data_IF_410666987839
#
_entry.id   IF_410666987839
#
_cell.length_a   1.000
_cell.length_b   1.000
_cell.length_c   1.000
_cell.angle_alpha   90.00
_cell.angle_beta   90.00
_cell.angle_gamma   90.00
#
_symmetry.space_group_name_H-M   'P 1'
#
loop_
_entity.id
_entity.type
_entity.pdbx_description
1 polymer ?
#
# COMPACT_ATOMS: atom_id res chain seq x y z
N UNK A 1 0.16 -9.14 1.61
CA UNK A 1 -0.25 -10.28 0.94
C UNK A 1 -1.43 -11.24 1.55
N UNK A 2 -2.16 -11.23 0.71
CA UNK A 2 -3.57 -12.31 0.62
C UNK A 2 -3.20 -13.67 0.61
N UNK A 3 -2.48 -14.52 1.42
CA UNK A 3 -2.21 -15.62 1.28
C UNK A 3 -1.24 -16.14 0.15
N UNK A 4 -0.74 -15.51 -0.62
CA UNK A 4 -0.40 -15.47 -1.75
C UNK A 4 1.45 -15.19 -1.42
N UNK A 5 2.79 -16.03 -2.04
CA UNK A 5 3.92 -15.65 -1.65
C UNK A 5 4.58 -14.87 -2.53
N UNK A 6 5.12 -13.68 -2.73
CA UNK A 6 5.63 -12.95 -4.03
C UNK A 6 6.93 -12.85 -3.61
N UNK A 7 7.85 -12.95 -4.58
CA UNK A 7 9.32 -13.07 -4.54
C UNK A 7 10.09 -12.24 -3.73
N UNK A 8 9.62 -10.39 -3.70
CA UNK A 8 10.62 -9.78 -3.51
C UNK A 8 10.07 -9.52 -1.67
N UNK A 9 9.10 -9.97 -1.03
CA UNK A 9 8.24 -10.35 0.66
C UNK A 9 9.56 -11.61 0.88
N UNK A 10 9.88 -12.54 0.17
CA UNK A 10 10.34 -13.42 0.72
C UNK A 10 11.56 -13.23 0.48
N UNK A 11 12.11 -12.29 -0.15
CA UNK A 11 13.79 -12.23 -0.03
C UNK A 11 14.13 -10.89 1.22
N UNK A 12 13.23 -10.59 1.36
CA UNK A 12 13.12 -9.48 2.72
C UNK A 12 13.05 -10.57 3.84
N UNK A 13 12.33 -11.18 3.79
CA UNK A 13 12.11 -12.07 5.04
C UNK A 13 13.26 -13.09 5.09
N UNK A 14 14.02 -13.41 4.10
CA UNK A 14 15.12 -14.69 3.92
C UNK A 14 16.20 -13.37 4.87
N UNK A 15 17.05 -12.38 4.03
CA UNK A 15 17.25 -11.66 5.12
C UNK A 15 17.31 -11.20 6.51
N UNK A 16 16.01 -10.68 6.86
CA UNK A 16 15.52 -10.60 7.76
C UNK A 16 15.88 -11.74 9.29
N UNK A 17 15.81 -12.92 8.62
CA UNK A 17 16.20 -14.09 9.49
C UNK A 17 17.71 -14.09 8.96
N UNK A 18 18.29 -14.49 8.62
CA UNK A 18 19.86 -14.25 8.36
C UNK A 18 20.34 -13.38 9.15
N UNK A 19 20.11 -11.89 9.14
CA UNK A 19 20.90 -11.18 9.62
C UNK A 19 20.67 -11.04 11.63
N UNK A 20 19.24 -11.73 12.13
CA UNK A 20 18.80 -11.77 13.14
C UNK A 20 19.89 -13.24 13.50
N UNK A 21 19.63 -14.06 12.57
CA UNK A 21 21.04 -15.55 12.95
C UNK A 21 22.81 -14.96 13.38
N UNK A 22 22.97 -13.93 12.63
CA UNK A 22 24.33 -13.06 12.37
C UNK A 22 24.54 -12.67 14.11
N UNK A 23 23.44 -11.31 14.13
CA UNK A 23 22.96 -10.41 15.30
C UNK A 23 23.12 -11.60 16.48
N UNK A 24 22.95 -12.98 16.53
CA UNK A 24 22.90 -13.50 17.88
C UNK A 24 23.84 -14.70 17.87
N UNK A 25 24.85 -14.44 16.44
CA UNK A 25 26.31 -15.00 16.72
C UNK A 25 26.48 -16.48 16.17
N UNK A 26 24.72 -16.70 15.94
CA UNK A 26 24.77 -18.19 15.43
C UNK A 26 25.24 -18.47 13.86
N UNK A 27 25.42 -17.50 13.20
CA UNK A 27 25.84 -17.08 11.75
C UNK A 27 27.03 -16.31 11.73
N UNK A 28 28.50 -16.51 11.12
CA UNK A 28 29.43 -15.34 10.80
C UNK A 28 29.17 -14.31 10.46
N UNK A 29 29.62 -13.31 11.16
CA UNK A 29 29.80 -11.95 10.86
C UNK A 29 29.43 -11.25 9.03
N UNK A 30 30.24 -12.47 8.50
CA UNK A 30 30.55 -12.39 6.83
C UNK A 30 28.76 -12.56 6.16
N UNK A 31 28.26 -13.19 6.85
CA UNK A 31 26.54 -13.61 6.70
C UNK A 31 25.91 -12.62 5.98
N UNK A 32 26.00 -11.12 6.82
CA UNK A 32 25.53 -10.00 7.16
C UNK A 32 24.73 -9.47 5.98
N UNK A 33 23.88 -9.74 5.52
CA UNK A 33 23.07 -9.13 4.27
C UNK A 33 22.49 -7.30 3.96
N UNK A 34 23.64 -6.68 3.78
CA UNK A 34 22.68 -5.32 4.31
C UNK A 34 21.45 -4.94 3.30
N UNK A 35 21.11 -3.87 4.33
CA UNK A 35 19.55 -3.85 3.85
C UNK A 35 19.50 -2.40 2.28
N UNK A 36 19.08 -2.73 1.19
CA UNK A 36 19.11 -2.19 0.33
C UNK A 36 18.86 -0.40 1.03
N UNK A 37 18.47 -0.33 1.80
CA UNK A 37 17.92 1.43 2.53
C UNK A 37 17.44 1.08 3.48
N UNK A 38 17.69 2.42 4.28
CA UNK A 38 17.42 2.90 5.95
C UNK A 38 15.64 2.75 5.88
N UNK A 39 15.49 2.11 7.73
CA UNK A 39 13.75 1.94 7.14
C UNK A 39 13.19 3.33 7.09
N UNK A 40 12.22 3.28 6.56
CA UNK A 40 11.38 4.40 6.91
C UNK A 40 10.42 4.36 7.65
N UNK A 41 10.23 5.33 8.48
CA UNK A 41 8.96 5.17 9.14
C UNK A 41 7.71 5.71 9.14
N UNK A 42 6.74 5.43 8.75
CA UNK A 42 5.26 6.26 8.76
C UNK A 42 4.24 6.19 9.57
N UNK A 43 3.63 7.40 8.97
CA UNK A 43 2.60 7.75 10.17
C UNK A 43 1.30 7.83 9.23
N UNK A 44 -0.09 7.89 10.01
CA UNK A 44 -1.39 7.99 9.34
C UNK A 44 -2.25 9.12 10.29
N UNK A 45 -2.18 10.27 9.86
CA UNK A 45 -2.23 11.56 9.97
C UNK A 45 -4.26 11.96 10.01
N UNK A 46 -4.83 10.90 10.21
CA UNK A 46 -6.52 10.43 10.41
C UNK A 46 -7.64 10.50 9.08
N UNK A 47 -8.52 10.15 9.17
CA UNK A 47 -9.64 10.03 8.22
C UNK A 47 -9.14 10.49 6.90
N UNK A 48 -8.42 11.74 6.36
CA UNK A 48 -8.62 11.90 5.29
C UNK A 48 -7.31 10.91 4.46
N UNK A 49 -6.69 10.13 5.07
CA UNK A 49 -5.70 8.91 4.47
C UNK A 49 -6.23 8.15 3.76
N UNK A 50 -7.52 7.99 4.53
CA UNK A 50 -8.37 6.67 3.80
C UNK A 50 -9.11 7.07 2.96
N UNK A 51 -9.40 6.16 1.76
CA UNK A 51 -9.97 6.11 0.72
C UNK A 51 -11.09 5.17 0.51
N UNK A 52 -12.10 5.64 0.40
CA UNK A 52 -13.23 4.65 0.80
C UNK A 52 -14.39 4.65 -0.80
N UNK A 53 -14.84 3.67 -1.03
CA UNK A 53 -15.66 3.46 -2.48
C UNK A 53 -16.99 4.19 -1.72
N UNK A 54 -17.24 5.13 -2.77
CA UNK A 54 -18.52 5.73 -2.22
C UNK A 54 -20.00 4.63 -3.31
N UNK A 55 -19.73 3.76 -4.58
CA UNK A 55 -20.66 2.81 -4.97
C UNK A 55 -20.39 1.85 -4.91
N UNK A 56 -20.77 0.72 -5.12
CA UNK A 56 -20.72 -0.81 -5.61
C UNK A 56 -20.51 -0.63 -7.05
N UNK A 57 -19.67 -1.96 -7.43
CA UNK A 57 -18.87 -1.89 -8.84
C UNK A 57 -17.63 -2.55 -8.91
N UNK A 58 -17.02 -1.94 -9.78
CA UNK A 58 -15.50 -2.71 -10.06
C UNK A 58 -14.27 -1.50 -10.14
N UNK A 59 -13.61 -1.94 -9.01
CA UNK A 59 -12.23 -1.00 -8.85
C UNK A 59 -11.70 -1.13 -9.90
N UNK A 60 -11.14 0.23 -10.14
CA UNK A 60 -9.73 0.18 -11.24
C UNK A 60 -8.64 1.53 -10.32
N UNK A 61 -7.97 1.18 -9.82
CA UNK A 61 -6.86 2.32 -9.40
C UNK A 61 -6.39 2.45 -10.34
N UNK A 62 -5.90 4.02 -10.08
CA UNK A 62 -5.46 4.86 -10.84
C UNK A 62 -3.98 5.30 -10.16
N UNK A 63 -3.53 4.66 -9.13
CA UNK A 63 -1.90 4.61 -8.40
C UNK A 63 -1.66 3.24 -7.87
N UNK A 64 -0.26 3.19 -7.62
CA UNK A 64 0.56 1.85 -6.87
C UNK A 64 1.24 2.11 -5.64
N UNK A 65 1.44 0.91 -4.82
CA UNK A 65 1.97 0.86 -3.61
C UNK A 65 3.38 1.95 -4.15
N UNK A 66 3.64 2.69 -2.54
CA UNK A 66 4.47 3.71 -2.68
C UNK A 66 4.49 4.48 -3.75
N UNK A 67 3.40 5.34 -4.26
CA UNK A 67 3.67 6.06 -5.23
C UNK A 67 3.09 7.29 -4.02
N UNK A 68 4.06 8.99 -4.30
CA UNK A 68 3.75 9.80 -3.68
C UNK A 68 2.62 10.85 -4.39
N UNK A 69 1.23 10.93 -3.47
CA UNK A 69 0.02 11.80 -4.41
C UNK A 69 0.21 13.25 -3.56
N UNK A 70 -0.70 13.76 -4.49
CA UNK A 70 -1.33 14.99 -3.54
C UNK A 70 -2.72 15.08 -3.46
N UNK A 71 -3.60 16.03 -2.68
CA UNK A 71 -4.72 16.40 -3.04
C UNK A 71 -5.41 16.77 -4.04
N UNK A 72 -6.24 15.98 -4.47
CA UNK A 72 -6.98 16.05 -6.19
C UNK A 72 -6.10 15.07 -6.66
N UNK A 73 -5.51 14.20 -6.51
CA UNK A 73 -4.86 13.63 -7.33
C UNK A 73 -6.18 12.17 -7.33
N UNK A 74 -6.35 11.88 -8.84
CA UNK A 74 -7.05 10.87 -9.11
C UNK A 74 -6.68 9.14 -8.25
N UNK A 75 -7.39 8.79 -7.88
CA UNK A 75 -6.74 7.88 -6.74
C UNK A 75 -7.38 6.63 -7.53
N UNK A 76 -9.00 6.60 -8.40
CA UNK A 76 -9.36 5.35 -8.57
C UNK A 76 -10.97 5.56 -9.42
N UNK A 77 -11.31 4.39 -9.81
CA UNK A 77 -12.83 4.65 -11.22
C UNK A 77 -13.40 3.36 -10.33
N UNK A 78 -14.68 3.71 -10.12
CA UNK A 78 -15.81 2.54 -9.78
C UNK A 78 -16.64 2.66 -10.93
N UNK A 79 -16.35 1.35 -11.95
CA UNK A 79 -17.34 1.44 -12.87
C UNK A 79 -18.21 0.23 -12.64
N UNK A 80 -19.62 0.58 -13.10
CA UNK A 80 -20.86 -0.36 -12.95
C UNK A 80 -21.09 -1.55 -13.82
N UNK A 81 -20.68 -2.65 -13.30
CA UNK A 81 -21.17 -3.88 -14.43
C UNK A 81 -22.95 -4.00 -14.46
N UNK A 82 -23.46 -3.29 -13.93
CA UNK A 82 -25.23 -3.79 -14.47
C UNK A 82 -25.60 -2.68 -15.59
N UNK A 83 -24.49 -1.62 -15.06
CA UNK A 83 -25.03 -0.42 -16.04
C UNK A 83 -23.86 0.17 -17.00
N UNK A 84 -23.05 -0.42 -17.95
CA UNK A 84 -22.00 -0.53 -18.15
C UNK A 84 -22.27 0.74 -19.67
N UNK A 85 -22.79 1.05 -19.80
CA UNK A 85 -23.14 2.72 -20.31
C UNK A 85 -22.95 3.72 -19.58
N UNK A 86 -23.09 3.54 -18.36
CA UNK A 86 -22.89 4.86 -17.12
C UNK A 86 -21.26 4.78 -17.15
N UNK A 87 -20.90 6.46 -17.63
CA UNK A 87 -19.87 6.92 -16.84
C UNK A 87 -19.33 5.89 -15.24
N UNK A 88 -18.00 5.83 -15.41
CA UNK A 88 -17.41 5.36 -13.94
C UNK A 88 -17.36 6.59 -12.86
N UNK A 89 -17.34 6.23 -11.66
CA UNK A 89 -16.88 7.56 -10.45
C UNK A 89 -15.91 7.45 -10.34
N UNK A 90 -15.05 8.78 -10.53
CA UNK A 90 -14.00 8.82 -10.31
C UNK A 90 -13.65 9.44 -8.73
N UNK A 91 -12.92 8.78 -8.36
CA UNK A 91 -12.35 9.06 -6.40
C UNK A 91 -10.83 9.85 -6.34
N UNK A 92 -10.84 10.98 -5.79
CA UNK A 92 -9.87 11.32 -5.88
C UNK A 92 -9.13 11.51 -4.36
N UNK A 93 -8.23 11.47 -4.15
CA UNK A 93 -6.99 11.94 -2.81
C UNK A 93 -8.16 12.82 -1.89
N UNK A 94 -8.22 12.85 -0.35
CA UNK A 94 -8.36 13.96 0.16
C UNK A 94 -7.26 14.78 1.21
N UNK A 95 -6.17 14.05 1.07
CA UNK A 95 -4.76 13.97 1.88
C UNK A 95 -3.66 13.60 0.69
N UNK A 96 -2.57 14.66 1.28
CA UNK A 96 -0.85 14.23 0.57
C UNK A 96 -0.82 13.31 1.35
N UNK A 97 0.42 12.32 0.74
CA UNK A 97 1.13 10.85 1.22
C UNK A 97 1.38 10.28 0.37
N UNK A 98 2.39 9.16 0.82
CA UNK A 98 2.40 7.54 -0.17
C UNK A 98 1.40 6.77 -0.01
N UNK A 99 1.10 6.17 -0.63
CA UNK A 99 0.11 4.96 -0.85
C UNK A 99 0.81 3.78 0.08
N UNK A 100 0.07 3.76 1.08
CA UNK A 100 1.00 2.36 2.18
C UNK A 100 -0.14 1.19 1.50
N UNK A 101 -1.48 1.61 1.54
CA UNK A 101 -2.30 0.17 1.39
C UNK A 101 -2.56 0.55 -0.26
N UNK A 102 -3.28 -0.56 -0.67
CA UNK A 102 -4.09 -0.40 -1.54
C UNK A 102 -5.34 -1.82 -1.94
N UNK A 103 -6.10 -2.08 -2.06
CA UNK A 103 -7.78 -2.68 -2.07
C UNK A 103 -6.73 -4.48 -3.03
N UNK A 104 -6.64 -4.83 -2.98
CA UNK A 104 -6.77 -6.38 -4.18
C UNK A 104 -7.67 -6.70 -5.05
N UNK A 105 -9.14 -6.63 -4.28
CA UNK A 105 -10.08 -7.57 -4.63
C UNK A 105 -10.33 -6.32 -5.87
N UNK A 106 -11.02 -6.88 -6.95
CA UNK A 106 -11.31 -5.35 -7.85
C UNK A 106 -13.30 -5.49 -7.99
N UNK A 107 -13.95 -6.46 -7.18
CA UNK A 107 -15.14 -6.27 -6.53
C UNK A 107 -15.31 -5.68 -5.48
N UNK A 108 -15.89 -4.35 -5.70
CA UNK A 108 -15.77 -3.35 -4.34
C UNK A 108 -17.66 -3.47 -3.53
N UNK A 109 -17.83 -2.82 -2.78
CA UNK A 109 -19.06 -2.71 -2.06
C UNK A 109 -18.41 -1.04 -1.75
N UNK A 110 -19.65 -0.08 -1.79
CA UNK A 110 -19.64 1.40 -0.78
C UNK A 110 -19.41 0.79 0.25
N UNK A 111 -18.52 1.92 0.78
CA UNK A 111 -17.45 2.15 2.22
C UNK A 111 -16.68 0.67 2.45
N UNK A 112 -15.77 0.22 1.62
CA UNK A 112 -14.80 -0.88 1.40
C UNK A 112 -13.69 0.15 0.97
N UNK A 113 -12.60 -0.01 2.05
CA UNK A 113 -11.34 0.98 2.00
C UNK A 113 -10.46 0.44 0.40
N UNK A 114 -10.35 1.68 -0.03
CA UNK A 114 -9.52 1.52 -1.13
C UNK A 114 -8.36 1.49 -1.36
N UNK A 115 -7.77 2.37 -0.28
CA UNK A 115 -6.69 2.97 -0.15
C UNK A 115 -6.14 3.52 1.22
N UNK A 116 -4.72 3.63 2.10
CA UNK A 116 -4.17 3.94 2.91
C UNK A 116 -3.02 4.44 2.75
N UNK A 117 -3.57 5.94 3.26
CA UNK A 117 -2.16 6.65 2.83
C UNK A 117 -0.94 6.92 3.96
N UNK A 118 -0.26 7.26 3.73
CA UNK A 118 1.17 7.52 4.98
C UNK A 118 1.55 8.69 4.62
N UNK A 119 2.25 9.40 6.04
CA UNK A 119 3.04 10.44 5.82
C UNK A 119 4.95 9.75 6.32
N UNK A 120 5.64 10.66 6.36
CA UNK A 120 7.08 10.56 7.18
C UNK A 120 6.41 11.24 8.18
N UNK A 121 7.03 9.92 9.28
CA UNK A 121 7.14 10.11 10.70
C UNK A 121 8.69 10.66 11.38
N UNK A 122 8.82 11.68 11.52
CA UNK A 122 10.48 12.13 12.11
C UNK A 122 10.19 11.80 13.75
N UNK A 123 11.43 10.58 13.54
CA UNK A 123 11.14 9.85 15.14
C UNK A 123 12.77 11.03 15.53
N UNK A 124 12.04 11.65 16.56
CA UNK A 124 13.15 12.73 17.70
C UNK A 124 13.85 11.58 18.72
#
# INVERSE_FOLDING_TARGET
GSGTVNRAGLAIAERGVRNVLVHLGILPASDWVEPPAPTRFLDVRGQDYYVYAPENGVFEPLVELGDTVSIGTPAARIHFTETPWLPPVEITFKAAGIVMCKRIPARTKRGDCLFHLASDLTIT
#
